data_IF_721666116450
#
_entry.id   IF_721666116450
#
_cell.length_a   1.000
_cell.length_b   1.000
_cell.length_c   1.000
_cell.angle_alpha   90.00
_cell.angle_beta   90.00
_cell.angle_gamma   90.00
#
_symmetry.space_group_name_H-M   'P 1'
#
loop_
_entity.id
_entity.type
_entity.pdbx_description
1 polymer ?
#
# COMPACT_ATOMS: atom_id res chain seq x y z
N UNK A 1 15.66 -35.08 46.10
CA UNK A 1 15.77 -33.93 46.23
C UNK A 1 13.95 -33.33 45.71
N UNK A 2 13.30 -33.24 46.48
CA UNK A 2 11.60 -33.10 46.01
C UNK A 2 11.39 -31.69 45.69
N UNK A 3 11.36 -31.74 44.51
CA UNK A 3 10.68 -30.40 44.08
C UNK A 3 8.76 -30.08 43.85
N UNK A 4 8.70 -29.59 45.38
CA UNK A 4 7.59 -29.24 45.57
C UNK A 4 6.93 -27.70 44.72
N UNK A 5 6.43 -28.22 43.33
CA UNK A 5 6.07 -26.92 42.60
C UNK A 5 4.55 -26.54 43.72
N UNK A 6 5.51 -25.00 43.70
CA UNK A 6 4.27 -24.30 44.72
C UNK A 6 2.67 -24.67 43.82
N UNK A 7 2.03 -25.12 44.24
CA UNK A 7 0.30 -25.67 44.59
C UNK A 7 0.22 -23.67 43.84
N UNK A 8 -0.66 -24.55 42.60
CA UNK A 8 -1.20 -23.10 41.77
C UNK A 8 -2.51 -22.32 42.54
N UNK A 9 -1.94 -21.62 43.45
CA UNK A 9 -2.73 -20.68 44.81
C UNK A 9 -3.69 -20.55 43.83
N UNK A 10 -5.50 -20.91 44.19
CA UNK A 10 -6.68 -20.60 43.48
C UNK A 10 -6.82 -18.98 42.62
N UNK A 11 -6.78 -18.65 41.52
CA UNK A 11 -6.82 -17.38 41.18
C UNK A 11 -7.97 -16.94 41.68
N UNK A 12 -7.63 -15.89 42.47
CA UNK A 12 -8.76 -15.10 43.26
C UNK A 12 -9.62 -14.46 42.43
N UNK A 13 -8.98 -14.08 41.12
CA UNK A 13 -9.42 -12.99 40.41
C UNK A 13 -9.82 -13.40 39.09
N UNK A 14 -10.54 -14.45 38.55
CA UNK A 14 -10.66 -14.93 37.36
C UNK A 14 -11.31 -13.45 36.74
N UNK A 15 -12.29 -13.18 37.59
CA UNK A 15 -12.86 -11.80 36.60
C UNK A 15 -12.36 -11.04 36.37
N UNK A 16 -11.17 -10.27 36.70
CA UNK A 16 -10.01 -9.72 36.11
C UNK A 16 -9.39 -10.06 34.87
N UNK A 17 -9.38 -11.57 35.24
CA UNK A 17 -8.70 -11.78 33.34
C UNK A 17 -9.75 -11.92 32.74
N UNK A 18 -10.92 -12.49 32.79
CA UNK A 18 -12.28 -12.10 31.64
C UNK A 18 -12.30 -11.06 31.48
N UNK A 19 -12.34 -9.74 32.00
CA UNK A 19 -12.20 -8.52 32.11
C UNK A 19 -11.37 -8.15 31.12
N UNK A 20 -10.18 -8.40 31.72
CA UNK A 20 -8.68 -7.81 30.76
C UNK A 20 -8.59 -8.41 29.45
N UNK A 21 -9.43 -9.63 29.25
CA UNK A 21 -9.51 -10.43 27.94
C UNK A 21 -10.29 -9.57 27.37
N UNK A 22 -11.76 -9.49 27.51
CA UNK A 22 -12.80 -8.51 26.81
C UNK A 22 -12.43 -7.28 26.48
N UNK A 23 -11.27 -6.42 27.42
CA UNK A 23 -10.94 -5.00 26.72
C UNK A 23 -9.56 -5.39 26.20
N UNK A 24 -9.26 -5.94 25.89
CA UNK A 24 -8.23 -6.53 24.37
C UNK A 24 -8.86 -6.77 23.71
N UNK A 25 -9.69 -7.47 23.42
CA UNK A 25 -10.75 -7.48 22.15
C UNK A 25 -11.39 -6.27 21.74
N UNK A 26 -11.93 -5.79 22.94
CA UNK A 26 -12.36 -4.71 22.12
C UNK A 26 -11.35 -3.52 21.32
N UNK A 27 -10.39 -3.47 22.04
CA UNK A 27 -9.22 -2.93 21.62
C UNK A 27 -8.72 -2.97 20.49
N UNK A 28 -8.82 -4.43 20.03
CA UNK A 28 -8.15 -5.09 18.79
C UNK A 28 -9.64 -5.20 17.54
N UNK A 29 -10.74 -5.03 18.56
CA UNK A 29 -11.67 -4.57 17.74
C UNK A 29 -11.80 -2.92 17.19
N UNK A 30 -11.66 -2.49 17.86
CA UNK A 30 -11.85 -0.52 17.76
C UNK A 30 -10.72 -0.21 16.57
N UNK A 31 -9.23 -0.60 16.80
CA UNK A 31 -8.08 -0.70 16.36
C UNK A 31 -8.20 -1.33 14.67
N UNK A 32 -8.80 -2.33 14.58
CA UNK A 32 -9.28 -3.40 13.28
C UNK A 32 -10.53 -2.28 12.62
N UNK A 33 -11.44 -2.10 12.82
CA UNK A 33 -12.42 -0.81 12.21
C UNK A 33 -11.98 0.33 12.01
N UNK A 34 -10.95 0.90 12.74
CA UNK A 34 -10.41 2.29 12.32
C UNK A 34 -9.76 2.19 11.29
N UNK A 35 -8.53 1.10 11.07
CA UNK A 35 -7.66 0.86 10.09
C UNK A 35 -8.60 0.41 9.03
N UNK A 36 -9.76 -0.64 9.16
CA UNK A 36 -10.54 -0.36 7.98
C UNK A 36 -10.82 0.76 7.43
N UNK A 37 -11.43 1.62 8.30
CA UNK A 37 -11.97 3.23 7.67
C UNK A 37 -10.87 3.66 7.17
N UNK A 38 -9.74 3.76 7.82
CA UNK A 38 -8.65 4.69 7.38
C UNK A 38 -8.19 4.32 5.97
N UNK A 39 -8.02 2.70 5.71
CA UNK A 39 -7.74 2.30 4.58
C UNK A 39 -8.75 1.97 3.49
N UNK A 40 -9.99 2.24 3.68
CA UNK A 40 -10.89 2.61 2.55
C UNK A 40 -11.00 4.50 2.09
N UNK A 41 -10.95 5.20 3.28
CA UNK A 41 -10.67 6.50 3.23
C UNK A 41 -9.61 6.74 1.84
N UNK A 42 -8.33 6.11 2.45
CA UNK A 42 -7.27 6.27 1.55
C UNK A 42 -7.37 5.74 0.10
N UNK A 43 -8.05 4.50 -0.14
CA UNK A 43 -8.19 3.72 -1.18
C UNK A 43 -9.55 4.78 -2.03
N UNK A 44 -10.73 5.49 -1.57
CA UNK A 44 -11.43 6.09 -2.47
C UNK A 44 -10.86 7.25 -2.62
N UNK A 45 -10.39 8.12 -1.58
CA UNK A 45 -9.70 9.43 -1.54
C UNK A 45 -8.01 9.25 -3.23
N UNK A 46 -7.56 7.96 -2.54
CA UNK A 46 -6.37 7.76 -3.49
C UNK A 46 -6.91 7.78 -4.55
N UNK A 47 -8.17 6.39 -5.10
CA UNK A 47 -8.62 6.47 -6.22
C UNK A 47 -9.51 7.13 -7.41
N UNK A 48 -9.70 8.32 -5.96
CA UNK A 48 -9.97 10.01 -6.75
C UNK A 48 -8.73 10.70 -7.47
N UNK A 49 -7.98 10.66 -6.63
CA UNK A 49 -6.59 11.49 -6.82
C UNK A 49 -5.90 10.33 -8.53
N UNK A 50 -5.79 9.46 -8.57
CA UNK A 50 -5.07 8.77 -9.57
C UNK A 50 -6.16 8.71 -10.88
N UNK A 51 -7.40 9.07 -10.73
CA UNK A 51 -8.38 9.07 -11.75
C UNK A 51 -8.55 11.00 -12.40
N UNK A 52 -8.19 11.64 -11.53
CA UNK A 52 -7.97 12.43 -11.68
C UNK A 52 -6.37 12.67 -12.31
N UNK A 53 -5.48 12.05 -11.55
CA UNK A 53 -4.18 12.14 -12.49
C UNK A 53 -4.11 11.42 -13.80
N UNK A 54 -5.28 11.43 -14.37
CA UNK A 54 -4.75 10.86 -15.81
C UNK A 54 -3.22 11.08 -16.22
N UNK A 55 -2.63 9.88 -16.35
CA UNK A 55 -1.59 9.93 -17.11
C UNK A 55 -1.37 10.50 -18.72
N UNK A 56 -1.11 11.75 -18.90
CA UNK A 56 -0.95 11.40 -20.59
C UNK A 56 0.17 10.70 -21.00
N UNK A 57 -0.64 9.51 -21.84
CA UNK A 57 0.47 8.22 -22.17
C UNK A 57 1.21 7.63 -21.24
N UNK A 58 1.27 6.18 -21.60
CA UNK A 58 1.89 4.88 -20.27
C UNK A 58 1.25 4.54 -19.11
N UNK A 59 0.04 3.31 -19.77
CA UNK A 59 0.29 2.28 -20.14
C UNK A 59 1.56 1.35 -18.95
N UNK A 60 1.41 1.90 -17.64
CA UNK A 60 2.18 0.29 -17.11
C UNK A 60 1.64 0.26 -15.56
N UNK A 61 0.55 0.40 -15.44
CA UNK A 61 -0.29 -0.17 -14.29
C UNK A 61 -0.82 -1.75 -14.45
N UNK A 62 0.39 -2.74 -14.18
CA UNK A 62 0.04 -3.75 -13.84
C UNK A 62 0.85 -4.10 -12.23
N UNK A 63 -0.06 -3.86 -11.66
CA UNK A 63 0.28 -4.19 -10.05
C UNK A 63 -0.39 -5.52 -9.95
N UNK A 64 0.26 -6.65 -10.70
CA UNK A 64 -0.70 -8.03 -10.94
C UNK A 64 0.69 -9.20 -12.10
N UNK A 65 1.39 -8.98 -12.45
CA UNK A 65 2.19 -9.63 -13.36
C UNK A 65 3.30 -10.03 -12.82
N UNK A 66 3.70 -10.94 -12.17
CA UNK A 66 5.03 -11.53 -11.96
C UNK A 66 5.61 -12.88 -12.69
N UNK A 67 4.77 -12.20 -13.90
CA UNK A 67 5.43 -13.20 -15.29
C UNK A 67 4.79 -13.55 -16.35
N UNK A 68 4.72 -12.26 -16.86
CA UNK A 68 4.78 -11.68 -18.48
C UNK A 68 5.04 -10.43 -18.57
N UNK A 69 6.11 -10.25 -19.30
CA UNK A 69 6.59 -10.12 -20.37
C UNK A 69 8.41 -9.94 -20.90
N UNK A 70 8.48 -10.97 -21.47
CA UNK A 70 9.72 -11.47 -22.13
C UNK A 70 10.05 -11.23 -22.79
N UNK A 71 9.99 -10.04 -23.43
CA UNK A 71 10.31 -9.42 -24.65
C UNK A 71 11.00 -8.03 -24.55
N UNK A 72 12.16 -8.14 -24.38
CA UNK A 72 12.83 -6.95 -24.77
C UNK A 72 13.12 -7.13 -26.59
N UNK A 73 12.14 -5.73 -26.81
CA UNK A 73 12.28 -5.48 -28.43
C UNK A 73 12.33 -4.61 -28.08
N UNK A 74 13.83 -3.74 -28.63
CA UNK A 74 13.79 -2.53 -28.53
C UNK A 74 13.13 -2.08 -29.61
N UNK A 75 12.41 -1.22 -29.41
CA UNK A 75 11.53 -0.22 -30.30
C UNK A 75 12.21 0.77 -30.72
N UNK A 76 12.99 0.33 -32.28
CA UNK A 76 13.66 2.26 -33.01
C UNK A 76 12.27 2.93 -32.70
N UNK A 77 12.98 3.68 -32.21
CA UNK A 77 12.61 5.59 -31.93
C UNK A 77 12.41 6.11 -33.65
N UNK A 78 11.13 5.94 -34.05
CA UNK A 78 11.27 6.40 -35.80
C UNK A 78 10.89 8.04 -35.05
N UNK A 79 12.09 8.58 -34.98
CA UNK A 79 11.66 10.23 -34.35
C UNK A 79 11.96 10.90 -36.14
N UNK A 80 10.47 11.13 -36.38
CA UNK A 80 10.58 11.90 -37.62
C UNK A 80 10.91 13.56 -37.26
N UNK A 81 12.20 13.68 -37.41
CA UNK A 81 12.97 14.64 -37.17
C UNK A 81 12.51 15.88 -37.52
N UNK A 82 11.88 16.76 -37.14
CA UNK A 82 11.32 18.27 -37.12
C UNK A 82 12.64 19.03 -37.65
N UNK A 83 13.36 19.25 -38.61
CA UNK A 83 14.82 20.36 -38.46
C UNK A 83 14.45 21.52 -37.75
N UNK A 84 14.43 22.27 -37.02
CA UNK A 84 14.23 23.55 -36.60
C UNK A 84 15.44 24.49 -37.32
N UNK A 85 15.16 24.96 -38.77
CA UNK A 85 16.23 26.31 -38.83
C UNK A 85 16.13 26.77 -37.92
N UNK A 86 16.84 27.32 -36.97
CA UNK A 86 17.46 28.77 -36.14
C UNK A 86 17.79 28.69 -36.84
N UNK A 87 16.48 30.52 -37.62
CA UNK A 87 16.91 31.27 -38.82
C UNK A 87 18.47 32.13 -37.65
N UNK A 88 19.42 31.86 -38.66
CA UNK A 88 20.85 32.55 -39.00
C UNK A 88 20.20 34.29 -39.62
N UNK A 89 19.89 34.87 -38.73
CA UNK A 89 19.75 36.72 -38.77
C UNK A 89 20.99 36.74 -38.55
N UNK A 90 21.60 36.73 -39.39
CA UNK A 90 23.16 37.86 -39.54
C UNK A 90 23.13 38.25 -40.94
N UNK A 91 22.28 39.26 -41.08
CA UNK A 91 22.98 40.79 -41.02
C UNK A 91 24.83 40.75 -41.59
N UNK A 92 24.90 40.67 -42.82
CA UNK A 92 25.47 42.37 -43.21
C UNK A 92 26.25 41.94 -44.49
#
# INVERSE_FOLDING_TARGET
>A
MHFSLPSMRHPRNPLIRILSLLIGIAVIGVMLVFGLVVAGVLLVGGFVLLALRRPTRSSDARVGSTAANRAHKPDVLEGEFVVVQRGRSATQ
#
